data_IF_154491540034
#
_entry.id   IF_154491540034
#
_cell.length_a   1.000
_cell.length_b   1.000
_cell.length_c   1.000
_cell.angle_alpha   90.00
_cell.angle_beta   90.00
_cell.angle_gamma   90.00
#
_symmetry.space_group_name_H-M   'P 1'
#
loop_
_entity.id
_entity.type
_entity.pdbx_description
1 polymer ?
#
# COMPACT_ATOMS: atom_id res chain seq x y z
N UNK A 1 9.20 -51.39 0.44
CA UNK A 1 9.01 -50.69 1.48
C UNK A 1 10.64 -51.21 2.01
N UNK A 2 11.68 -50.40 1.98
CA UNK A 2 12.79 -49.73 2.83
C UNK A 2 12.60 -50.13 3.85
N UNK A 3 12.76 -50.96 4.81
CA UNK A 3 13.07 -50.68 6.19
C UNK A 3 14.13 -50.26 6.55
N UNK A 4 13.70 -48.78 7.13
CA UNK A 4 14.98 -47.37 7.26
C UNK A 4 15.58 -47.94 8.32
N UNK A 5 16.79 -47.49 8.10
CA UNK A 5 18.04 -47.45 8.65
C UNK A 5 17.84 -47.17 10.18
N UNK A 6 17.95 -48.08 10.86
CA UNK A 6 18.16 -47.83 12.65
C UNK A 6 19.64 -47.41 13.32
N UNK A 7 19.41 -46.27 13.63
CA UNK A 7 20.08 -45.58 14.32
C UNK A 7 20.61 -46.24 15.76
N UNK A 8 21.66 -45.94 16.39
CA UNK A 8 21.85 -46.68 17.73
C UNK A 8 21.36 -45.02 18.63
N UNK A 9 20.89 -45.79 20.22
CA UNK A 9 20.98 -44.36 20.67
C UNK A 9 22.10 -43.30 21.40
N UNK A 10 22.90 -43.92 21.24
CA UNK A 10 24.12 -42.98 21.18
C UNK A 10 24.86 -42.74 20.09
N UNK A 11 24.70 -43.23 19.17
CA UNK A 11 24.63 -41.99 18.00
C UNK A 11 24.04 -41.00 17.80
N UNK A 12 22.71 -41.17 18.14
CA UNK A 12 21.49 -40.24 18.08
C UNK A 12 21.96 -38.90 18.78
N UNK A 13 22.53 -39.47 20.17
CA UNK A 13 22.63 -38.56 21.39
C UNK A 13 23.70 -37.74 20.77
N UNK A 14 24.83 -38.27 19.98
CA UNK A 14 26.23 -37.53 19.10
C UNK A 14 25.74 -36.48 18.28
N UNK A 15 24.75 -37.23 17.72
CA UNK A 15 23.84 -35.87 16.51
C UNK A 15 23.24 -34.77 16.85
N UNK A 16 22.71 -35.40 18.21
CA UNK A 16 21.82 -34.45 19.16
C UNK A 16 22.76 -33.06 19.48
N UNK A 17 23.73 -33.46 20.21
CA UNK A 17 24.66 -32.94 20.87
C UNK A 17 25.85 -31.89 19.58
N UNK A 18 25.84 -32.46 18.21
CA UNK A 18 26.44 -31.70 17.34
C UNK A 18 25.83 -30.73 16.86
N UNK A 19 24.02 -30.85 16.75
CA UNK A 19 23.26 -29.61 16.22
C UNK A 19 22.49 -28.66 17.52
N UNK A 20 23.40 -28.98 18.23
CA UNK A 20 22.71 -28.07 19.73
C UNK A 20 21.04 -28.12 20.30
N UNK A 21 20.88 -29.23 19.90
CA UNK A 21 19.37 -29.45 19.94
C UNK A 21 19.09 -29.74 21.01
N UNK A 22 18.10 -28.76 21.64
CA UNK A 22 17.57 -29.41 23.38
C UNK A 22 17.11 -30.33 23.79
N UNK A 23 17.51 -31.64 24.36
CA UNK A 23 17.27 -32.84 24.51
C UNK A 23 15.91 -32.13 25.35
N UNK A 24 15.35 -31.72 25.91
CA UNK A 24 14.50 -31.59 26.94
C UNK A 24 13.00 -31.17 26.46
N UNK A 25 13.34 -31.26 25.19
CA UNK A 25 12.05 -30.62 24.14
C UNK A 25 11.67 -32.05 23.05
N UNK A 26 12.74 -33.33 23.25
CA UNK A 26 12.39 -34.47 22.78
C UNK A 26 11.69 -35.75 23.73
N UNK A 27 10.76 -35.98 23.03
CA UNK A 27 9.96 -37.22 23.47
C UNK A 27 10.42 -38.39 23.16
N UNK A 28 10.86 -39.37 23.33
CA UNK A 28 11.22 -40.81 23.16
C UNK A 28 9.69 -41.26 23.28
N UNK A 29 8.84 -41.75 22.25
CA UNK A 29 8.00 -43.30 22.71
C UNK A 29 8.64 -44.28 22.18
N UNK A 30 8.62 -45.20 23.50
CA UNK A 30 8.98 -46.24 23.00
C UNK A 30 7.85 -47.31 22.29
N UNK A 31 8.40 -47.75 21.01
CA UNK A 31 7.85 -48.24 20.16
C UNK A 31 7.34 -49.76 20.29
N UNK A 32 6.17 -50.13 21.23
CA UNK A 32 5.83 -51.58 21.63
C UNK A 32 6.05 -52.76 20.50
N UNK A 33 5.86 -52.55 19.13
CA UNK A 33 5.84 -53.38 18.38
C UNK A 33 7.10 -53.59 17.65
N UNK A 34 7.70 -52.62 17.90
CA UNK A 34 9.58 -52.98 17.28
C UNK A 34 9.95 -54.08 18.36
N UNK A 35 9.53 -53.62 19.72
CA UNK A 35 9.86 -54.26 20.96
C UNK A 35 9.79 -55.58 21.25
N UNK A 36 8.68 -55.88 20.55
CA UNK A 36 7.72 -57.40 20.06
C UNK A 36 8.54 -58.23 19.39
N UNK A 37 8.81 -57.21 17.92
CA UNK A 37 9.58 -57.95 16.62
C UNK A 37 10.82 -58.34 17.33
N UNK A 38 11.84 -57.46 18.02
CA UNK A 38 13.32 -57.58 18.23
C UNK A 38 13.41 -59.19 19.68
N UNK A 39 12.11 -58.98 20.42
CA UNK A 39 11.76 -60.57 21.08
C UNK A 39 11.59 -61.44 20.37
N UNK A 40 10.82 -61.96 19.54
CA UNK A 40 10.51 -62.90 18.57
C UNK A 40 11.83 -63.09 17.63
N UNK A 41 12.46 -62.31 17.26
CA UNK A 41 13.98 -62.58 16.60
C UNK A 41 14.73 -63.21 17.20
N UNK A 42 15.19 -62.75 18.80
CA UNK A 42 15.67 -63.17 19.55
C UNK A 42 15.31 -64.91 20.21
N UNK A 43 14.13 -64.94 19.77
CA UNK A 43 13.83 -66.37 19.91
C UNK A 43 13.99 -67.27 19.23
N UNK A 44 13.88 -66.63 17.39
CA UNK A 44 14.39 -67.93 16.57
C UNK A 44 15.73 -67.94 16.29
N UNK A 45 16.54 -67.07 16.89
CA UNK A 45 17.71 -66.95 16.96
C UNK A 45 18.71 -68.57 17.86
N UNK A 46 17.75 -68.67 18.56
CA UNK A 46 17.61 -69.54 19.84
C UNK A 46 17.14 -71.37 19.79
N UNK A 47 16.28 -71.31 18.90
CA UNK A 47 15.63 -72.39 18.14
C UNK A 47 16.45 -72.60 17.27
N UNK A 48 17.47 -72.51 16.25
CA UNK A 48 18.61 -72.86 15.37
C UNK A 48 19.62 -73.74 16.04
N UNK A 49 20.04 -74.01 17.30
CA UNK A 49 21.12 -74.39 17.86
C UNK A 49 20.78 -76.32 18.36
N UNK A 50 19.60 -76.87 17.70
CA UNK A 50 18.78 -77.78 18.00
C UNK A 50 17.99 -78.72 17.10
N UNK A 51 18.68 -79.66 16.41
CA UNK A 51 18.64 -80.95 15.80
C UNK A 51 19.69 -81.63 14.96
N UNK A 52 19.69 -82.56 14.57
CA UNK A 52 20.82 -83.55 14.68
C UNK A 52 21.18 -84.00 12.97
N UNK A 53 22.53 -84.49 13.27
CA UNK A 53 22.93 -84.89 11.46
C UNK A 53 22.26 -86.62 11.41
N UNK A 54 21.82 -86.74 10.43
CA UNK A 54 21.93 -88.58 9.92
C UNK A 54 22.53 -88.62 8.79
N UNK A 55 23.55 -89.71 9.31
CA UNK A 55 24.66 -90.41 8.39
C UNK A 55 23.47 -91.05 7.50
N UNK A 56 23.86 -91.43 6.01
CA UNK A 56 23.17 -92.02 5.14
C UNK A 56 24.05 -92.68 4.39
N UNK A 57 24.86 -93.83 4.78
CA UNK A 57 25.41 -94.99 4.05
C UNK A 57 24.74 -94.92 2.00
N UNK A 58 25.66 -94.66 1.23
CA UNK A 58 25.19 -95.76 0.20
C UNK A 58 25.90 -96.33 -0.75
N UNK A 59 25.66 -97.85 -0.39
CA UNK A 59 26.05 -99.04 -1.15
C UNK A 59 26.23 -99.02 -2.50
N UNK A 60 27.47 -99.10 -3.20
CA UNK A 60 26.68 -99.99 -4.78
C UNK A 60 27.77 -101.32 -4.94
N UNK A 61 26.30 -101.79 -5.30
CA UNK A 61 26.29 -102.54 -6.00
C UNK A 61 26.82 -102.75 -7.84
N UNK A 62 27.54 -103.78 -8.23
CA UNK A 62 27.32 -104.55 -9.04
C UNK A 62 28.90 -105.23 -9.62
N UNK A 63 28.98 -106.52 -11.04
CA UNK A 63 28.18 -107.29 -10.72
C UNK A 63 28.24 -108.74 -10.22
N UNK A 64 27.86 -109.90 -10.54
CA UNK A 64 28.11 -111.39 -10.84
C UNK A 64 28.46 -112.31 -12.29
N UNK A 65 29.06 -112.96 -12.31
CA UNK A 65 29.31 -113.82 -13.24
C UNK A 65 29.98 -114.31 -14.22
N UNK A 66 30.56 -115.28 -15.22
CA UNK A 66 29.96 -116.85 -14.63
C UNK A 66 31.14 -117.64 -14.73
N UNK A 67 31.08 -118.57 -14.25
CA UNK A 67 32.00 -120.35 -14.62
C UNK A 67 32.12 -120.65 -16.35
N UNK A 68 32.97 -120.76 -17.02
CA UNK A 68 33.03 -121.74 -18.12
C UNK A 68 34.52 -123.06 -17.63
N UNK A 69 34.07 -124.06 -17.59
CA UNK A 69 34.46 -125.52 -17.95
C UNK A 69 35.20 -125.70 -19.26
N UNK A 70 36.41 -126.07 -19.57
CA UNK A 70 36.78 -126.99 -20.99
C UNK A 70 38.41 -127.25 -20.43
N UNK A 71 38.71 -128.86 -20.30
CA UNK A 71 39.52 -129.51 -20.63
C UNK A 71 40.68 -129.03 -21.54
N UNK A 72 42.03 -129.43 -21.14
CA UNK A 72 43.13 -129.61 -21.28
C UNK A 72 43.18 -130.37 -22.59
N UNK A 73 44.55 -129.84 -24.03
CA UNK A 73 45.28 -131.05 -23.63
C UNK A 73 47.04 -130.39 -23.27
N UNK A 74 47.69 -130.69 -22.52
CA UNK A 74 49.23 -130.27 -22.01
C UNK A 74 50.29 -130.45 -23.40
N UNK A 75 51.06 -129.46 -22.97
CA UNK A 75 52.11 -129.38 -23.91
C UNK A 75 52.63 -127.99 -24.95
N UNK A 76 52.82 -126.92 -24.53
CA UNK A 76 54.40 -126.39 -24.46
C UNK A 76 54.43 -125.16 -23.81
N UNK A 77 55.95 -125.11 -23.17
CA UNK A 77 56.04 -124.72 -22.02
C UNK A 77 56.36 -123.04 -23.05
N UNK A 78 55.60 -122.35 -22.83
CA UNK A 78 54.95 -120.69 -23.24
C UNK A 78 55.54 -119.93 -22.24
N UNK A 79 56.54 -119.44 -22.76
CA UNK A 79 57.40 -118.10 -21.90
C UNK A 79 55.88 -117.12 -21.68
N UNK A 80 55.12 -117.10 -21.13
CA UNK A 80 54.19 -116.39 -20.75
C UNK A 80 54.43 -115.18 -20.07
N UNK A 81 55.90 -114.70 -19.59
CA UNK A 81 56.07 -113.64 -18.95
C UNK A 81 56.24 -112.45 -19.21
N UNK A 82 56.30 -112.31 -20.49
CA UNK A 82 56.52 -110.94 -20.97
C UNK A 82 54.81 -110.94 -21.77
N UNK A 83 54.40 -111.34 -22.39
CA UNK A 83 52.59 -110.84 -22.58
C UNK A 83 52.28 -110.25 -21.27
N UNK A 84 52.01 -111.41 -20.24
CA UNK A 84 51.22 -110.41 -18.89
C UNK A 84 52.08 -109.63 -18.76
N UNK A 85 53.27 -108.94 -18.34
CA UNK A 85 53.67 -108.15 -17.99
C UNK A 85 53.11 -106.49 -18.56
N UNK A 86 53.75 -107.13 -20.30
CA UNK A 86 52.74 -106.13 -21.40
C UNK A 86 50.99 -105.81 -21.17
N UNK A 87 50.56 -106.50 -20.88
CA UNK A 87 49.34 -106.87 -20.56
C UNK A 87 48.56 -105.78 -19.39
N UNK A 88 49.58 -106.49 -18.47
CA UNK A 88 49.74 -105.34 -16.59
C UNK A 88 49.84 -104.01 -16.91
N UNK A 89 50.87 -103.82 -17.77
CA UNK A 89 50.92 -102.66 -18.37
C UNK A 89 50.14 -101.57 -19.02
N UNK A 90 50.00 -102.02 -20.07
CA UNK A 90 49.21 -101.38 -20.94
C UNK A 90 47.62 -100.81 -20.13
N UNK A 91 47.18 -102.46 -19.27
CA UNK A 91 45.40 -101.79 -18.16
C UNK A 91 46.14 -100.86 -17.19
N UNK A 92 47.49 -100.81 -16.50
CA UNK A 92 47.74 -100.21 -15.72
C UNK A 92 47.68 -98.38 -16.95
N UNK A 93 47.72 -98.18 -17.80
CA UNK A 93 48.46 -97.26 -18.53
C UNK A 93 46.87 -96.56 -18.80
N UNK A 94 46.31 -97.81 -19.07
CA UNK A 94 44.58 -97.61 -19.26
C UNK A 94 43.67 -96.95 -18.11
N UNK A 95 43.87 -97.57 -17.14
CA UNK A 95 43.52 -96.65 -15.74
C UNK A 95 43.87 -95.36 -15.49
N UNK A 96 44.89 -95.22 -15.54
CA UNK A 96 45.64 -94.28 -15.36
C UNK A 96 44.76 -92.96 -16.13
N UNK A 97 45.13 -93.18 -17.38
CA UNK A 97 44.37 -92.30 -18.74
C UNK A 97 42.73 -92.19 -18.22
N UNK A 98 41.71 -93.19 -17.83
CA UNK A 98 40.89 -92.94 -17.25
C UNK A 98 40.85 -91.79 -15.76
N UNK A 99 41.26 -92.49 -15.12
CA UNK A 99 41.39 -91.54 -13.93
C UNK A 99 41.68 -89.85 -14.49
N UNK A 100 42.91 -89.96 -15.15
CA UNK A 100 42.95 -88.51 -15.64
C UNK A 100 41.84 -87.84 -16.31
N UNK A 101 41.04 -88.68 -17.76
CA UNK A 101 40.02 -88.08 -18.39
C UNK A 101 38.74 -87.90 -16.92
N UNK A 102 38.63 -88.40 -15.91
CA UNK A 102 37.45 -88.50 -14.84
C UNK A 102 37.61 -87.24 -14.41
N UNK A 103 39.17 -86.77 -13.81
CA UNK A 103 39.72 -85.68 -13.39
C UNK A 103 38.97 -84.28 -14.08
N UNK A 104 39.84 -84.55 -15.53
CA UNK A 104 39.39 -83.86 -16.16
C UNK A 104 37.81 -83.17 -16.88
N UNK A 105 36.67 -84.26 -16.10
CA UNK A 105 35.53 -84.20 -16.67
C UNK A 105 34.53 -83.69 -15.32
N UNK A 106 35.40 -83.77 -14.38
CA UNK A 106 35.13 -83.71 -13.12
C UNK A 106 35.43 -81.57 -12.92
N UNK A 107 36.24 -81.47 -13.70
CA UNK A 107 36.78 -80.15 -13.78
C UNK A 107 36.12 -79.29 -14.57
N UNK A 108 35.87 -79.38 -15.82
CA UNK A 108 34.94 -79.18 -16.44
C UNK A 108 33.54 -79.05 -16.51
N UNK A 109 32.67 -79.82 -15.08
CA UNK A 109 31.55 -80.37 -14.47
C UNK A 109 31.25 -78.65 -13.93
N UNK A 110 32.69 -78.86 -12.95
CA UNK A 110 33.27 -77.53 -12.06
C UNK A 110 32.97 -75.84 -12.54
N UNK A 111 33.59 -76.24 -14.12
CA UNK A 111 33.61 -74.57 -14.49
C UNK A 111 32.55 -74.18 -15.41
N UNK A 112 31.03 -75.50 -15.77
CA UNK A 112 30.19 -75.20 -16.01
C UNK A 112 29.31 -74.73 -14.97
N UNK A 113 29.46 -75.00 -13.97
CA UNK A 113 28.28 -74.84 -12.33
C UNK A 113 28.83 -73.76 -12.41
N UNK A 114 30.69 -72.85 -12.74
CA UNK A 114 30.48 -71.85 -11.96
C UNK A 114 29.99 -70.74 -13.21
N UNK A 115 29.77 -71.28 -14.71
CA UNK A 115 29.71 -70.49 -15.96
C UNK A 115 28.00 -69.91 -15.67
N UNK A 116 27.30 -71.07 -15.14
CA UNK A 116 25.33 -71.00 -14.99
C UNK A 116 25.38 -69.60 -13.67
N UNK A 117 26.44 -70.06 -12.14
CA UNK A 117 26.28 -69.28 -11.37
C UNK A 117 26.93 -67.73 -12.12
N UNK A 118 27.42 -67.54 -12.93
CA UNK A 118 27.57 -66.18 -13.61
C UNK A 118 26.70 -65.37 -13.89
N UNK A 119 25.77 -66.49 -15.10
CA UNK A 119 24.94 -66.29 -16.21
C UNK A 119 23.63 -65.98 -15.00
N UNK A 120 23.21 -66.36 -14.05
CA UNK A 120 22.54 -66.49 -12.82
C UNK A 120 22.30 -64.95 -12.49
N UNK A 121 23.55 -64.32 -12.21
CA UNK A 121 24.64 -63.12 -11.40
C UNK A 121 24.26 -61.81 -12.02
N UNK A 122 24.45 -62.23 -13.45
CA UNK A 122 24.32 -61.15 -14.79
C UNK A 122 22.86 -61.06 -14.73
N UNK A 123 22.03 -61.67 -14.83
CA UNK A 123 20.52 -61.59 -14.65
C UNK A 123 19.82 -60.71 -13.37
N UNK A 124 20.15 -61.08 -12.55
CA UNK A 124 19.92 -60.15 -11.06
C UNK A 124 20.52 -58.70 -11.06
N UNK A 125 21.67 -59.23 -11.38
CA UNK A 125 22.43 -57.28 -11.31
C UNK A 125 21.45 -56.51 -12.53
N UNK A 126 20.80 -57.12 -13.86
CA UNK A 126 19.89 -56.49 -14.45
C UNK A 126 18.85 -55.97 -14.32
N UNK A 127 18.34 -56.92 -13.46
CA UNK A 127 16.96 -57.02 -12.75
C UNK A 127 16.99 -55.41 -11.52
N UNK A 128 18.05 -55.93 -10.67
CA UNK A 128 18.34 -54.72 -9.74
C UNK A 128 18.25 -53.24 -10.31
N UNK A 129 18.68 -53.48 -11.62
CA UNK A 129 19.35 -51.97 -11.85
C UNK A 129 17.87 -51.69 -13.05
N UNK A 130 17.27 -52.06 -12.94
CA UNK A 130 15.83 -51.63 -13.58
C UNK A 130 15.12 -51.35 -12.38
N UNK A 131 14.92 -51.99 -11.17
CA UNK A 131 14.18 -51.58 -10.05
C UNK A 131 15.19 -50.34 -9.79
N UNK A 132 16.12 -50.44 -9.60
CA UNK A 132 16.95 -48.33 -9.36
C UNK A 132 16.45 -47.60 -10.15
N UNK A 133 16.21 -47.89 -11.48
CA UNK A 133 16.09 -46.63 -12.31
C UNK A 133 14.99 -46.32 -12.20
N UNK A 134 13.57 -47.49 -11.86
CA UNK A 134 12.33 -47.07 -11.51
C UNK A 134 12.42 -46.78 -9.85
N UNK A 135 12.93 -47.06 -9.39
CA UNK A 135 12.78 -45.96 -8.06
C UNK A 135 12.79 -44.24 -8.29
N UNK A 136 14.71 -44.25 -8.84
CA UNK A 136 15.14 -42.90 -9.45
C UNK A 136 13.73 -42.16 -9.65
N UNK A 137 12.93 -42.48 -11.00
CA UNK A 137 12.03 -41.96 -11.34
C UNK A 137 10.72 -41.54 -10.25
N UNK A 138 10.66 -42.71 -9.53
CA UNK A 138 9.39 -42.32 -8.30
C UNK A 138 9.69 -41.08 -7.76
N UNK A 139 10.96 -41.28 -6.79
CA UNK A 139 11.72 -40.20 -6.34
C UNK A 139 11.57 -39.20 -7.24
N UNK A 140 12.18 -38.96 -8.01
CA UNK A 140 11.87 -37.60 -8.88
C UNK A 140 10.84 -37.69 -9.30
N UNK A 141 9.88 -38.23 -9.55
CA UNK A 141 8.02 -37.61 -9.24
C UNK A 141 7.43 -37.23 -8.19
N UNK A 142 7.96 -37.82 -6.67
CA UNK A 142 8.01 -37.36 -5.74
C UNK A 142 8.19 -35.93 -5.53
N UNK A 143 9.60 -35.67 -6.06
CA UNK A 143 9.99 -34.73 -5.08
C UNK A 143 9.42 -33.23 -6.50
N UNK A 144 8.80 -33.66 -7.25
CA UNK A 144 8.33 -32.41 -8.41
C UNK A 144 7.22 -32.12 -7.75
N UNK A 145 6.33 -33.27 -7.13
CA UNK A 145 5.37 -33.10 -6.40
C UNK A 145 5.52 -32.09 -4.66
N UNK A 146 6.12 -32.45 -4.21
CA UNK A 146 6.40 -31.82 -3.00
C UNK A 146 7.14 -30.25 -3.21
N UNK A 147 7.81 -30.46 -4.50
CA UNK A 147 8.46 -28.39 -4.53
C UNK A 147 6.71 -27.73 -5.21
N UNK A 148 6.26 -28.50 -5.54
CA UNK A 148 4.65 -27.71 -6.30
C UNK A 148 3.80 -27.68 -4.93
N UNK A 149 3.35 -28.42 -4.39
CA UNK A 149 2.99 -28.55 -2.96
C UNK A 149 3.47 -27.37 -2.23
N UNK A 150 4.93 -27.10 -1.75
CA UNK A 150 4.99 -25.96 -1.49
C UNK A 150 5.05 -24.53 -2.17
N UNK A 151 5.20 -24.85 -3.49
CA UNK A 151 4.87 -23.06 -3.99
C UNK A 151 3.12 -23.10 -3.49
N UNK A 152 2.51 -24.14 -3.95
CA UNK A 152 1.14 -23.76 -3.75
C UNK A 152 0.82 -23.24 -2.29
N UNK A 153 1.10 -24.00 -1.22
CA UNK A 153 1.37 -23.26 -0.04
C UNK A 153 1.65 -21.89 0.61
N UNK A 154 2.94 -21.64 -0.27
CA UNK A 154 3.14 -20.11 -0.32
C UNK A 154 2.55 -19.18 -1.54
N UNK A 155 1.76 -19.28 -2.39
CA UNK A 155 0.35 -18.98 -2.65
C UNK A 155 -0.73 -19.09 -1.75
N UNK A 156 -1.13 -19.73 -1.33
CA UNK A 156 -2.75 -19.90 -0.62
C UNK A 156 -2.12 -18.98 0.86
N UNK A 157 -0.85 -18.67 1.45
CA UNK A 157 -0.41 -17.85 2.56
C UNK A 157 -0.41 -16.23 2.12
N UNK A 158 0.32 -16.35 0.88
CA UNK A 158 -0.33 -14.56 0.27
C UNK A 158 -1.51 -14.36 0.17
N UNK A 159 -2.51 -15.37 -0.31
CA UNK A 159 -3.68 -14.85 -0.54
C UNK A 159 -4.75 -14.78 0.80
N UNK A 160 -4.00 -15.36 1.61
CA UNK A 160 -4.46 -14.88 3.02
C UNK A 160 -4.54 -13.83 4.01
N UNK A 161 -3.22 -13.57 3.50
CA UNK A 161 -2.51 -12.35 4.06
C UNK A 161 -3.60 -11.26 3.35
N UNK A 162 -3.69 -11.05 1.87
CA UNK A 162 -3.90 -10.38 0.73
C UNK A 162 -5.93 -9.92 1.92
N UNK A 163 -6.35 -11.16 2.09
CA UNK A 163 -7.65 -11.58 2.30
C UNK A 163 -8.03 -10.74 3.89
N UNK A 164 -6.90 -11.08 4.62
CA UNK A 164 -7.02 -10.13 6.13
C UNK A 164 -6.48 -8.63 5.57
N UNK A 165 -5.88 -7.99 4.96
CA UNK A 165 -6.09 -6.48 4.64
C UNK A 165 -7.03 -6.30 3.98
N UNK A 166 -7.61 -7.03 3.43
CA UNK A 166 -9.12 -6.44 2.57
C UNK A 166 -9.89 -6.37 3.75
N UNK A 167 -10.25 -7.46 4.29
CA UNK A 167 -11.22 -7.30 5.73
C UNK A 167 -10.78 -6.35 6.41
N UNK A 168 -9.70 -5.89 6.66
CA UNK A 168 -9.55 -4.93 7.97
C UNK A 168 -10.21 -3.09 7.27
N UNK A 169 -9.69 -3.53 5.57
CA UNK A 169 -10.17 -2.07 5.00
C UNK A 169 -11.13 -1.96 4.80
N UNK A 170 -11.93 -3.23 4.50
CA UNK A 170 -13.60 -3.12 4.97
C UNK A 170 -14.13 -2.77 5.98
N UNK A 171 -13.62 -3.28 6.86
CA UNK A 171 -13.48 -2.83 8.45
C UNK A 171 -14.10 -1.33 8.99
N UNK A 172 -13.04 -0.96 8.52
CA UNK A 172 -12.79 0.68 8.57
C UNK A 172 -13.19 1.77 7.66
N UNK A 173 -13.59 0.82 6.30
CA UNK A 173 -14.61 1.84 5.50
C UNK A 173 -16.06 2.07 6.20
N UNK A 174 -16.55 0.95 6.54
CA UNK A 174 -17.20 0.53 7.73
C UNK A 174 -18.19 1.08 8.90
N UNK A 175 -16.94 1.38 9.82
CA UNK A 175 -17.06 2.36 10.80
C UNK A 175 -17.07 4.00 10.59
N UNK A 176 -16.30 4.29 9.79
CA UNK A 176 -16.07 5.53 8.87
C UNK A 176 -17.87 6.21 8.10
N UNK A 177 -18.31 4.66 7.50
CA UNK A 177 -19.68 5.24 7.29
C UNK A 177 -20.64 5.10 8.47
N UNK A 178 -20.49 4.13 9.36
CA UNK A 178 -21.37 4.53 10.31
C UNK A 178 -21.33 5.74 11.09
N UNK A 179 -19.88 6.07 11.65
CA UNK A 179 -19.61 7.66 12.38
C UNK A 179 -20.36 9.11 11.43
N UNK A 180 -20.06 8.59 9.67
CA UNK A 180 -20.69 9.61 9.22
C UNK A 180 -21.97 9.61 9.16
N UNK A 181 -22.78 8.55 9.05
CA UNK A 181 -24.35 8.21 8.77
C UNK A 181 -24.74 9.02 10.54
N UNK A 182 -24.18 8.99 11.57
CA UNK A 182 -24.63 9.18 12.76
C UNK A 182 -24.05 10.75 12.90
N UNK A 183 -23.33 11.33 12.42
CA UNK A 183 -22.93 12.90 12.52
C UNK A 183 -24.20 13.51 11.41
N UNK A 184 -24.36 12.89 10.52
CA UNK A 184 -25.42 13.17 9.20
C UNK A 184 -26.91 13.60 10.00
N UNK A 185 -26.96 12.41 10.77
CA UNK A 185 -28.03 12.46 11.66
C UNK A 185 -28.24 13.41 12.74
N UNK A 186 -27.36 14.17 13.02
CA UNK A 186 -27.10 14.85 14.09
C UNK A 186 -27.48 16.23 13.69
N UNK A 187 -26.35 16.17 12.11
CA UNK A 187 -26.48 17.56 11.52
C UNK A 187 -27.82 17.97 11.09
N UNK A 188 -28.82 16.91 10.56
CA UNK A 188 -30.74 16.84 10.30
C UNK A 188 -31.06 17.60 11.71
N UNK A 189 -31.20 16.82 12.52
CA UNK A 189 -32.00 17.11 13.65
C UNK A 189 -31.47 18.77 14.15
N UNK A 190 -30.35 19.05 14.13
CA UNK A 190 -29.91 20.52 14.44
C UNK A 190 -30.19 21.50 13.37
N UNK A 191 -30.58 21.06 11.90
CA UNK A 191 -31.09 21.75 10.78
C UNK A 191 -32.32 22.15 11.05
N UNK A 192 -33.38 21.15 11.83
CA UNK A 192 -34.69 21.22 12.19
C UNK A 192 -35.13 22.08 13.32
N UNK A 193 -34.23 21.98 14.08
CA UNK A 193 -34.44 22.61 15.50
C UNK A 193 -33.79 24.10 15.18
N UNK A 194 -32.87 24.38 14.08
CA UNK A 194 -32.62 26.19 13.74
C UNK A 194 -33.84 26.73 12.47
N UNK A 195 -34.09 25.52 11.77
CA UNK A 195 -35.44 26.14 11.05
C UNK A 195 -36.78 26.56 12.31
N UNK A 196 -36.58 25.93 12.82
CA UNK A 196 -37.98 26.41 13.69
C UNK A 196 -37.62 27.09 14.97
N UNK A 197 -36.38 27.72 15.05
CA UNK A 197 -35.89 29.29 15.57
C UNK A 197 -36.15 30.16 14.55
N UNK A 198 -36.16 30.23 13.15
CA UNK A 198 -36.21 30.76 12.28
C UNK A 198 -37.27 31.22 12.14
N UNK A 199 -38.33 30.54 11.93
CA UNK A 199 -39.61 30.83 12.00
C UNK A 199 -40.26 31.28 12.91
N UNK A 200 -39.75 30.83 14.43
CA UNK A 200 -40.25 31.81 15.58
C UNK A 200 -39.66 33.21 15.09
N UNK A 201 -38.47 33.44 15.08
CA UNK A 201 -37.89 34.77 14.53
C UNK A 201 -38.73 35.72 13.55
N UNK A 202 -39.24 35.23 12.84
CA UNK A 202 -39.64 35.65 11.58
C UNK A 202 -40.95 36.34 12.13
N UNK A 203 -41.80 35.20 12.76
CA UNK A 203 -42.76 35.84 13.50
C UNK A 203 -42.67 36.89 14.61
N UNK A 204 -42.12 37.04 15.49
CA UNK A 204 -41.26 38.20 16.15
C UNK A 204 -41.13 39.44 15.80
N UNK A 205 -40.23 39.38 14.31
CA UNK A 205 -40.12 40.50 13.39
C UNK A 205 -41.29 40.82 12.82
N UNK A 206 -42.36 39.93 12.28
CA UNK A 206 -43.72 40.43 11.85
C UNK A 206 -44.65 41.37 13.20
N UNK A 207 -44.63 40.72 14.26
CA UNK A 207 -45.44 41.49 14.98
C UNK A 207 -44.65 42.96 15.42
N UNK A 208 -43.50 42.82 15.55
CA UNK A 208 -42.50 44.31 15.58
C UNK A 208 -42.78 45.53 14.96
N UNK A 209 -42.69 44.53 13.63
CA UNK A 209 -43.00 45.60 12.69
C UNK A 209 -44.82 45.75 12.30
N UNK A 210 -45.42 45.07 12.99
CA UNK A 210 -47.04 45.70 13.10
C UNK A 210 -46.79 46.90 13.98
N UNK A 211 -46.40 46.48 15.47
CA UNK A 211 -45.96 47.89 16.31
C UNK A 211 -45.90 48.96 15.73
N UNK A 212 -44.61 48.70 15.37
CA UNK A 212 -44.11 50.19 14.97
C UNK A 212 -44.73 51.16 13.61
N UNK A 213 -45.78 50.12 13.08
CA UNK A 213 -46.66 50.87 11.83
C UNK A 213 -47.55 51.39 13.11
N UNK A 214 -47.63 50.95 13.70
CA UNK A 214 -48.97 51.56 14.72
C UNK A 214 -48.40 52.88 15.10
N UNK A 215 -47.25 52.68 16.03
CA UNK A 215 -46.39 53.97 16.27
C UNK A 215 -46.32 54.50 15.27
N UNK A 216 -45.94 54.76 14.10
CA UNK A 216 -45.43 55.49 12.73
C UNK A 216 -47.30 56.45 12.78
N UNK A 217 -47.91 55.59 12.39
CA UNK A 217 -49.55 56.30 12.90
C UNK A 217 -49.81 57.63 13.22
N UNK A 218 -49.92 57.16 15.07
CA UNK A 218 -50.05 57.94 15.73
C UNK A 218 -49.00 59.27 15.88
N UNK A 219 -47.42 58.82 15.83
CA UNK A 219 -46.50 59.76 15.66
C UNK A 219 -46.95 60.86 14.20
N UNK A 220 -47.32 60.13 13.37
CA UNK A 220 -48.26 61.31 12.39
C UNK A 220 -49.40 61.98 12.49
N UNK A 221 -50.48 61.66 13.28
CA UNK A 221 -51.03 62.51 13.82
C UNK A 221 -50.77 63.14 14.71
N UNK A 222 -50.41 63.00 15.66
CA UNK A 222 -49.62 64.11 16.37
C UNK A 222 -48.70 65.33 15.61
N UNK A 223 -47.95 64.62 14.66
CA UNK A 223 -47.55 65.53 14.00
C UNK A 223 -48.34 66.25 13.09
N UNK A 224 -49.38 65.77 12.54
CA UNK A 224 -50.27 66.76 12.23
C UNK A 224 -50.94 67.90 12.78
N UNK A 225 -51.28 67.23 14.06
CA UNK A 225 -51.40 67.97 14.99
C UNK A 225 -50.87 69.18 15.42
N UNK A 226 -49.42 69.10 16.22
CA UNK A 226 -48.51 69.83 15.93
C UNK A 226 -48.33 71.05 14.87
N UNK A 227 -48.45 70.28 13.64
CA UNK A 227 -48.30 71.61 12.73
C UNK A 227 -49.49 71.97 12.42
N UNK A 228 -50.45 71.76 12.77
CA UNK A 228 -51.90 73.09 13.58
C UNK A 228 -51.52 73.59 13.89
N UNK A 229 -51.15 73.61 15.53
CA UNK A 229 -50.63 74.36 16.73
C UNK A 229 -49.47 75.31 16.21
N UNK A 230 -48.32 74.74 15.33
CA UNK A 230 -47.54 75.72 14.66
C UNK A 230 -48.10 77.05 13.49
N UNK A 231 -48.87 76.35 12.95
CA UNK A 231 -49.59 77.16 11.75
C UNK A 231 -50.49 78.07 12.62
N UNK A 232 -50.76 77.89 13.44
CA UNK A 232 -51.71 78.92 14.50
C UNK A 232 -50.49 79.93 15.48
N UNK A 233 -49.73 79.41 15.87
CA UNK A 233 -48.37 80.10 16.62
C UNK A 233 -47.72 80.43 15.33
N UNK A 234 -47.73 80.41 13.73
CA UNK A 234 -46.77 80.79 12.91
C UNK A 234 -47.84 82.35 13.03
N UNK A 235 -49.15 82.36 12.48
CA UNK A 235 -50.34 83.52 12.35
C UNK A 235 -49.80 84.09 13.35
N UNK A 236 -50.10 83.76 14.69
CA UNK A 236 -49.41 84.64 15.75
C UNK A 236 -48.51 85.67 15.67
N UNK A 237 -47.47 84.60 15.30
CA UNK A 237 -46.13 85.27 15.21
C UNK A 237 -45.81 86.18 13.93
N UNK A 238 -46.72 85.95 12.96
CA UNK A 238 -46.66 86.84 11.72
C UNK A 238 -47.52 88.02 12.22
N UNK A 239 -48.86 87.93 12.90
CA UNK A 239 -49.34 89.12 13.50
C UNK A 239 -48.12 90.05 14.12
N UNK A 240 -47.29 89.16 15.31
CA UNK A 240 -46.19 90.06 15.68
C UNK A 240 -45.13 90.71 15.05
N UNK A 241 -45.01 89.44 14.23
CA UNK A 241 -43.28 90.14 12.93
C UNK A 241 -43.93 91.39 12.31
N UNK A 242 -45.44 91.34 11.60
CA UNK A 242 -45.95 91.86 11.58
C UNK A 242 -46.01 93.48 11.95
N UNK A 243 -46.41 93.48 13.46
CA UNK A 243 -45.78 94.42 14.26
C UNK A 243 -44.02 94.53 14.68
N UNK A 244 -43.81 93.34 14.72
CA UNK A 244 -42.27 94.13 15.00
C UNK A 244 -41.58 93.95 13.46
N UNK A 245 -41.86 94.46 12.06
CA UNK A 245 -41.24 94.38 10.97
C UNK A 245 -41.92 96.14 11.04
N UNK A 246 -42.88 96.17 11.57
CA UNK A 246 -43.25 97.72 11.92
C UNK A 246 -42.11 98.41 12.45
N UNK A 247 -41.35 97.54 13.26
CA UNK A 247 -40.43 98.19 14.73
C UNK A 247 -38.85 97.53 14.16
N UNK A 248 -39.03 96.62 13.21
CA UNK A 248 -37.16 96.53 12.68
C UNK A 248 -36.78 96.03 11.28
N UNK A 249 -36.09 97.06 10.52
CA UNK A 249 -35.29 96.72 9.13
C UNK A 249 -34.21 95.80 10.25
N UNK A 250 -33.76 94.70 8.68
CA UNK A 250 -32.30 94.40 8.69
C UNK A 250 -31.56 92.88 9.09
N UNK A 251 -31.62 92.24 7.67
CA UNK A 251 -30.59 91.23 7.82
C UNK A 251 -30.89 89.71 7.93
N UNK A 252 -30.53 88.92 6.97
CA UNK A 252 -30.39 87.39 6.27
C UNK A 252 -29.10 86.43 6.88
N UNK A 253 -29.42 85.38 6.80
CA UNK A 253 -28.59 84.52 6.75
C UNK A 253 -28.28 83.67 5.72
N UNK A 254 -26.86 83.74 4.95
CA UNK A 254 -26.35 82.17 4.17
C UNK A 254 -26.69 81.12 4.19
N UNK A 255 -26.40 80.33 2.75
CA UNK A 255 -26.83 78.83 3.09
C UNK A 255 -25.68 78.10 2.29
N UNK A 256 -24.86 77.00 2.85
CA UNK A 256 -24.59 75.87 1.70
C UNK A 256 -23.37 75.99 1.77
N UNK A 257 -22.45 74.80 2.00
CA UNK A 257 -22.71 73.47 1.27
C UNK A 257 -21.73 72.63 2.15
N UNK A 258 -22.33 71.12 1.96
CA UNK A 258 -22.29 69.78 1.05
C UNK A 258 -20.67 69.40 0.46
N UNK A 259 -20.12 68.46 1.00
CA UNK A 259 -18.97 68.12 0.26
C UNK A 259 -19.44 66.69 -0.43
N UNK A 260 -18.97 66.28 -1.30
CA UNK A 260 -18.74 65.07 -2.19
C UNK A 260 -17.28 64.43 -2.89
N UNK A 261 -16.82 63.72 -1.98
CA UNK A 261 -15.39 63.44 -2.81
C UNK A 261 -15.48 62.02 -3.86
N UNK A 262 -14.49 61.94 -4.52
CA UNK A 262 -14.65 60.77 -5.71
C UNK A 262 -13.96 59.97 -5.01
N UNK A 263 -13.90 58.36 -4.43
CA UNK A 263 -13.24 57.53 -4.57
C UNK A 263 -13.81 56.20 -4.59
N UNK A 264 -15.24 55.83 -4.78
CA UNK A 264 -15.90 54.63 -4.98
C UNK A 264 -16.17 54.04 -5.87
N UNK A 265 -15.84 53.73 -7.04
CA UNK A 265 -16.19 53.85 -8.49
C UNK A 265 -15.59 51.79 -8.34
N UNK A 266 -14.25 52.08 -8.09
CA UNK A 266 -13.45 50.63 -8.19
C UNK A 266 -13.80 49.40 -7.37
N UNK A 267 -13.80 49.93 -6.41
CA UNK A 267 -14.48 49.06 -4.83
C UNK A 267 -16.21 48.69 -5.25
N UNK A 268 -16.82 48.97 -5.33
CA UNK A 268 -18.42 48.71 -5.94
C UNK A 268 -18.12 47.83 -7.17
N UNK A 269 -17.55 48.34 -8.12
CA UNK A 269 -17.22 47.33 -9.47
C UNK A 269 -16.80 46.04 -9.32
N UNK A 270 -16.42 45.36 -7.88
CA UNK A 270 -15.58 44.21 -7.62
C UNK A 270 -17.00 43.46 -6.80
N UNK A 271 -17.42 44.19 -5.76
CA UNK A 271 -18.76 43.52 -5.35
C UNK A 271 -19.74 43.20 -6.26
N UNK A 272 -20.34 44.33 -7.13
CA UNK A 272 -21.62 44.39 -8.50
C UNK A 272 -20.94 42.92 -8.97
N UNK A 273 -19.78 42.62 -9.76
CA UNK A 273 -19.05 41.94 -10.50
C UNK A 273 -19.28 40.43 -9.56
N UNK A 274 -18.59 40.34 -8.57
CA UNK A 274 -18.91 39.28 -7.64
C UNK A 274 -20.77 38.70 -7.40
N UNK A 275 -21.61 39.53 -7.42
CA UNK A 275 -22.91 39.28 -6.86
C UNK A 275 -23.24 38.40 -8.81
N UNK A 276 -22.98 38.79 -9.93
CA UNK A 276 -23.42 38.59 -10.95
C UNK A 276 -22.58 36.97 -11.42
N UNK A 277 -21.83 36.88 -10.37
CA UNK A 277 -20.60 35.41 -11.08
C UNK A 277 -21.03 34.51 -10.01
N UNK A 278 -20.97 34.59 -8.44
CA UNK A 278 -20.94 33.63 -7.72
C UNK A 278 -22.52 33.28 -7.12
N UNK A 279 -22.51 32.21 -7.03
CA UNK A 279 -24.20 31.79 -6.19
C UNK A 279 -23.67 30.92 -4.53
N UNK A 280 -22.24 31.42 -4.41
CA UNK A 280 -21.78 31.09 -2.79
C UNK A 280 -21.70 32.66 -2.34
N UNK A 281 -23.03 32.76 -1.25
CA UNK A 281 -23.43 33.40 -0.08
C UNK A 281 -22.50 34.15 0.87
N UNK A 282 -21.66 33.05 1.43
CA UNK A 282 -20.79 33.19 2.07
C UNK A 282 -19.52 33.99 1.50
N UNK A 283 -19.25 34.03 0.06
CA UNK A 283 -18.01 34.70 -0.08
C UNK A 283 -18.60 36.05 -0.74
N UNK A 284 -20.13 36.08 -1.05
CA UNK A 284 -20.81 37.44 -1.14
C UNK A 284 -20.75 38.31 0.06
N UNK A 285 -21.41 37.49 1.32
CA UNK A 285 -21.00 37.98 2.48
C UNK A 285 -19.79 38.82 3.02
N UNK A 286 -18.75 37.76 2.68
CA UNK A 286 -17.62 38.55 2.86
C UNK A 286 -16.77 39.54 1.97
N UNK A 287 -17.39 39.85 0.99
CA UNK A 287 -17.03 40.72 -0.23
C UNK A 287 -17.50 42.11 0.27
N UNK A 288 -19.22 42.32 0.82
CA UNK A 288 -19.51 43.14 1.39
C UNK A 288 -18.91 43.63 2.77
N UNK A 289 -18.67 42.73 3.52
CA UNK A 289 -17.46 43.11 4.68
C UNK A 289 -16.70 43.68 4.42
N UNK A 290 -16.13 42.86 3.25
CA UNK A 290 -14.81 43.68 2.96
C UNK A 290 -14.23 45.09 2.39
N UNK A 291 -15.85 45.19 1.80
CA UNK A 291 -16.34 46.78 0.74
C UNK A 291 -16.40 47.94 2.14
N UNK A 292 -17.14 47.55 3.13
CA UNK A 292 -17.42 48.40 4.88
C UNK A 292 -16.20 48.61 4.88
N UNK A 293 -15.20 47.31 5.08
CA UNK A 293 -13.83 47.53 6.33
C UNK A 293 -12.73 48.65 4.95
N UNK A 294 -12.86 48.58 3.70
CA UNK A 294 -11.98 49.21 2.86
C UNK A 294 -12.76 50.97 3.54
N UNK A 295 -13.49 51.14 2.86
CA UNK A 295 -14.50 52.40 3.10
C UNK A 295 -13.64 53.05 4.10
N UNK A 296 -14.06 52.30 5.37
CA UNK A 296 -13.52 52.74 6.64
C UNK A 296 -12.00 53.15 7.35
N UNK A 297 -11.41 52.49 6.28
CA UNK A 297 -9.84 52.03 6.21
C UNK A 297 -9.22 53.62 5.05
N UNK A 298 -10.01 53.98 4.03
CA UNK A 298 -10.27 55.25 2.97
C UNK A 298 -10.40 56.38 4.38
N UNK A 299 -11.05 56.29 5.07
CA UNK A 299 -11.58 57.77 5.74
C UNK A 299 -10.39 57.81 6.75
N UNK A 300 -10.15 57.06 7.56
CA UNK A 300 -8.87 57.20 7.98
C UNK A 300 -7.49 57.39 7.36
N UNK A 301 -7.56 56.61 6.31
CA UNK A 301 -6.61 57.36 5.38
C UNK A 301 -6.41 58.82 4.98
N UNK A 302 -7.86 59.57 4.71
CA UNK A 302 -7.86 60.60 4.16
C UNK A 302 -7.72 61.71 5.18
N UNK A 303 -8.54 61.12 6.83
CA UNK A 303 -8.25 61.75 7.33
C UNK A 303 -6.75 62.05 8.55
N UNK A 304 -5.96 61.18 8.30
CA UNK A 304 -4.40 61.29 8.56
C UNK A 304 -3.47 61.78 7.48
N UNK A 305 -3.94 61.74 6.38
CA UNK A 305 -3.73 62.47 5.25
C UNK A 305 -3.34 63.98 5.47
N UNK A 306 -4.76 64.54 5.95
CA UNK A 306 -5.09 65.78 6.16
C UNK A 306 -4.37 66.58 7.38
N UNK A 307 -4.26 65.43 8.63
CA UNK A 307 -3.52 65.85 9.74
C UNK A 307 -2.21 66.26 9.13
N UNK A 308 -1.80 64.91 8.23
CA UNK A 308 -0.03 65.34 8.00
C UNK A 308 0.07 66.68 7.43
N UNK A 309 -0.84 66.81 6.21
CA UNK A 309 -0.78 67.89 5.65
C UNK A 309 -0.80 69.07 6.60
N UNK A 310 -1.93 69.30 7.68
CA UNK A 310 -2.02 70.46 8.81
C UNK A 310 -0.31 70.89 9.85
N UNK A 311 0.06 69.39 9.95
CA UNK A 311 1.75 69.18 10.70
C UNK A 311 2.46 69.77 10.13
N UNK A 312 2.84 69.38 8.67
CA UNK A 312 3.75 70.04 7.71
C UNK A 312 3.80 71.83 7.28
N UNK A 313 2.22 72.07 7.58
CA UNK A 313 2.20 73.70 7.13
C UNK A 313 2.27 74.27 8.35
N UNK A 314 2.03 73.74 9.53
CA UNK A 314 2.30 74.47 10.99
C UNK A 314 4.32 74.41 11.37
N UNK A 315 4.48 73.04 11.47
CA UNK A 315 5.86 72.89 12.24
C UNK A 315 6.55 72.63 10.84
N UNK A 316 6.78 72.27 9.91
CA UNK A 316 7.25 71.80 8.74
C UNK A 316 8.59 70.61 9.21
N UNK A 317 8.01 70.09 10.02
CA UNK A 317 9.28 68.74 10.57
C UNK A 317 8.20 67.82 10.60
N UNK A 318 8.91 66.71 9.54
CA UNK A 318 8.92 65.95 9.04
C UNK A 318 8.18 64.70 10.16
N UNK A 319 9.56 64.82 11.01
CA UNK A 319 9.37 63.40 11.69
C UNK A 319 8.18 63.70 13.01
N UNK A 320 7.06 64.31 12.97
CA UNK A 320 6.21 64.81 13.65
C UNK A 320 5.01 64.31 12.65
N UNK A 321 4.95 63.30 11.20
CA UNK A 321 3.96 62.97 10.81
C UNK A 321 3.39 61.84 11.25
N UNK A 322 2.18 61.73 11.13
CA UNK A 322 1.54 60.22 11.37
C UNK A 322 1.44 58.99 10.53
N UNK A 323 1.71 58.29 11.23
CA UNK A 323 2.16 56.74 9.97
C UNK A 323 0.99 56.52 9.01
N UNK A 324 1.03 56.10 7.96
CA UNK A 324 0.01 55.98 7.28
C UNK A 324 -0.08 54.74 6.56
N UNK A 325 -0.87 53.68 6.35
CA UNK A 325 -1.14 52.51 5.59
C UNK A 325 -1.90 52.66 4.70
N UNK A 326 -1.50 52.38 3.47
CA UNK A 326 -2.32 52.34 2.56
C UNK A 326 -3.72 51.61 2.24
N UNK A 327 -4.86 51.82 1.80
CA UNK A 327 -6.06 51.57 1.80
C UNK A 327 -5.65 50.36 0.63
N UNK A 328 -6.06 49.05 1.55
CA UNK A 328 -5.92 47.66 0.77
C UNK A 328 -7.30 46.75 1.18
N UNK A 329 -7.96 45.74 0.09
CA UNK A 329 -8.23 44.75 0.80
C UNK A 329 -7.72 43.49 1.32
N UNK A 330 -8.16 43.28 2.23
CA UNK A 330 -7.87 42.27 2.81
C UNK A 330 -7.02 40.83 2.34
N UNK A 331 -5.47 40.08 2.30
CA UNK A 331 -5.29 38.95 2.19
C UNK A 331 -5.69 37.92 2.04
N UNK A 332 -6.56 37.32 3.36
CA UNK A 332 -7.54 36.68 2.87
C UNK A 332 -8.66 36.94 1.87
N UNK A 333 -9.65 37.96 1.48
CA UNK A 333 -10.70 38.37 0.72
C UNK A 333 -9.78 37.66 -0.61
N UNK A 334 -8.35 38.78 -0.93
CA UNK A 334 -8.12 38.82 -2.17
C UNK A 334 -7.76 37.27 -2.38
N UNK A 335 -7.16 36.35 -1.77
CA UNK A 335 -6.96 34.91 -2.08
C UNK A 335 -7.94 34.34 -2.36
N UNK A 336 -9.31 34.51 -2.10
CA UNK A 336 -10.59 33.95 -2.13
C UNK A 336 -11.27 34.22 -3.14
N UNK A 337 -11.08 35.98 -4.10
CA UNK A 337 -11.60 36.31 -4.52
C UNK A 337 -10.68 35.64 -5.94
N UNK A 338 -9.31 35.48 -5.74
CA UNK A 338 -8.39 34.99 -6.65
C UNK A 338 -8.97 33.69 -7.50
N UNK A 339 -9.13 32.91 -6.17
CA UNK A 339 -9.50 31.58 -6.48
C UNK A 339 -10.91 31.08 -7.46
N UNK A 340 -11.71 32.09 -6.97
CA UNK A 340 -13.27 31.99 -7.79
C UNK A 340 -12.51 32.39 -9.22
N UNK A 341 -12.02 33.25 -9.43
CA UNK A 341 -11.84 33.83 -10.82
C UNK A 341 -10.92 33.13 -11.85
N UNK A 342 -9.66 32.36 -11.08
CA UNK A 342 -9.15 31.64 -11.40
C UNK A 342 -10.72 30.27 -12.20
N UNK A 343 -11.04 30.02 -11.06
CA UNK A 343 -12.01 28.63 -12.07
C UNK A 343 -12.75 29.47 -12.89
N UNK A 344 -12.94 30.85 -12.82
CA UNK A 344 -14.11 31.46 -13.90
C UNK A 344 -12.99 32.21 -15.43
N UNK A 345 -11.94 32.16 -15.33
CA UNK A 345 -11.07 32.64 -16.40
C UNK A 345 -9.73 32.00 -17.21
N UNK A 346 -9.57 30.73 -16.98
CA UNK A 346 -8.52 29.96 -17.93
C UNK A 346 -9.05 28.67 -17.90
N UNK A 347 -9.46 28.59 -18.65
CA UNK A 347 -9.83 26.84 -20.02
C UNK A 347 -8.35 26.76 -19.49
N UNK A 348 -7.19 26.83 -19.11
CA UNK A 348 -5.89 26.62 -18.73
C UNK A 348 -5.49 25.96 -17.71
N UNK A 349 -5.84 24.65 -17.75
CA UNK A 349 -5.30 24.19 -16.20
C UNK A 349 -4.43 24.62 -15.30
N UNK A 350 -4.61 24.70 -13.78
CA UNK A 350 -3.76 24.79 -12.82
C UNK A 350 -2.22 24.25 -13.11
N UNK A 351 -1.58 23.29 -14.11
CA UNK A 351 -0.82 22.88 -14.38
C UNK A 351 0.04 23.37 -15.78
N UNK A 352 -0.69 24.68 -16.48
CA UNK A 352 -0.08 25.19 -17.64
C UNK A 352 0.11 26.77 -17.44
N UNK A 353 1.52 27.13 -17.78
CA UNK A 353 2.14 27.92 -17.74
C UNK A 353 1.15 29.69 -18.53
N UNK A 354 0.75 30.35 -17.52
CA UNK A 354 0.16 31.75 -18.05
C UNK A 354 0.30 31.96 -18.90
N UNK A 355 1.92 31.86 -19.65
CA UNK A 355 2.53 32.76 -20.59
C UNK A 355 2.64 32.01 -21.54
N UNK A 356 3.25 30.51 -21.58
CA UNK A 356 3.32 30.08 -23.09
C UNK A 356 1.99 29.10 -23.29
N UNK A 357 0.70 29.36 -22.01
CA UNK A 357 0.10 27.96 -21.99
C UNK A 357 0.00 26.65 -22.67
N UNK A 358 1.56 26.20 -22.25
CA UNK A 358 2.05 24.88 -22.33
C UNK A 358 1.93 23.92 -20.85
N UNK A 359 1.62 22.55 -20.85
CA UNK A 359 1.43 22.35 -19.83
C UNK A 359 2.76 21.81 -19.21
N UNK A 360 3.37 22.50 -17.42
CA UNK A 360 4.82 21.87 -17.17
C UNK A 360 4.90 20.65 -16.82
N UNK A 361 6.16 20.24 -17.48
CA UNK A 361 6.73 18.82 -16.66
C UNK A 361 7.02 19.12 -15.28
N UNK A 362 6.91 17.72 -14.48
CA UNK A 362 7.99 17.94 -13.59
C UNK A 362 9.51 18.02 -13.23
N UNK A 363 10.21 17.84 -14.38
CA UNK A 363 11.59 18.19 -14.74
C UNK A 363 11.95 19.49 -15.33
N UNK A 364 10.73 20.24 -15.44
CA UNK A 364 11.05 21.55 -15.51
C UNK A 364 11.64 22.65 -14.53
N UNK A 365 12.18 23.44 -14.18
CA UNK A 365 12.48 24.42 -13.62
C UNK A 365 11.24 25.85 -13.87
N UNK A 366 10.63 25.85 -12.51
CA UNK A 366 9.62 26.78 -12.16
C UNK A 366 10.18 28.20 -11.49
N UNK A 367 9.46 28.70 -11.45
CA UNK A 367 8.90 29.84 -10.42
C UNK A 367 7.74 30.00 -9.90
N UNK A 368 7.55 30.49 -9.04
CA UNK A 368 6.11 30.83 -8.39
C UNK A 368 6.10 32.45 -7.49
N UNK A 369 4.61 32.66 -7.74
CA UNK A 369 4.60 33.95 -6.92
C UNK A 369 4.39 33.81 -5.69
N UNK A 370 5.22 33.56 -5.12
CA UNK A 370 5.78 33.56 -3.24
C UNK A 370 4.38 34.55 -2.40
N UNK A 371 4.04 35.28 -2.88
CA UNK A 371 3.88 36.28 -1.87
C UNK A 371 2.23 36.74 -2.01
N UNK A 372 1.80 36.71 -3.18
CA UNK A 372 0.77 36.77 -3.11
C UNK A 372 -0.87 35.74 -3.95
N UNK A 373 -0.56 35.46 -5.31
CA UNK A 373 -1.17 34.50 -6.01
C UNK A 373 -0.69 33.10 -6.25
N UNK A 374 0.36 32.50 -6.03
CA UNK A 374 0.91 31.24 -5.53
C UNK A 374 1.12 30.30 -7.30
N UNK A 375 1.06 31.61 -8.40
CA UNK A 375 0.53 30.55 -9.54
C UNK A 375 2.45 30.40 -10.31
N UNK A 376 2.47 29.06 -10.99
CA UNK A 376 3.66 28.53 -11.09
C UNK A 376 4.30 29.37 -12.54
N UNK A 377 5.05 29.42 -13.11
CA UNK A 377 5.60 29.64 -14.65
C UNK A 377 6.62 29.05 -14.76
N UNK A 378 6.78 28.62 -16.15
CA UNK A 378 7.97 28.36 -16.43
C UNK A 378 9.68 29.45 -16.26
N UNK A 379 10.26 28.70 -15.89
CA UNK A 379 11.23 29.95 -15.27
C UNK A 379 12.01 30.66 -16.15
N UNK A 380 12.17 30.34 -17.54
CA UNK A 380 12.37 31.00 -19.05
C UNK A 380 11.22 31.95 -19.30
N UNK A 381 9.89 31.95 -19.52
CA UNK A 381 9.07 31.98 -19.58
C UNK A 381 8.43 33.70 -18.41
N UNK A 382 9.17 33.46 -17.32
CA UNK A 382 9.31 34.37 -16.52
C UNK A 382 10.61 35.52 -16.27
N UNK A 383 11.47 34.50 -16.49
CA UNK A 383 12.79 35.27 -16.87
C UNK A 383 12.68 36.51 -17.93
N UNK A 384 12.02 35.86 -19.28
CA UNK A 384 11.59 36.62 -20.01
C UNK A 384 10.94 37.71 -20.24
N UNK A 385 9.31 37.51 -19.28
CA UNK A 385 8.66 38.64 -18.62
C UNK A 385 9.51 39.94 -17.49
N UNK A 386 10.71 39.60 -17.07
CA UNK A 386 10.89 40.35 -15.91
C UNK A 386 12.47 41.22 -16.37
N UNK A 387 12.63 41.07 -18.04
CA UNK A 387 13.05 42.11 -18.96
C UNK A 387 12.36 42.94 -18.99
N UNK A 388 10.84 43.03 -19.04
CA UNK A 388 10.13 44.36 -19.02
C UNK A 388 8.98 44.50 -18.03
N UNK A 389 8.78 43.67 -16.96
CA UNK A 389 8.31 43.89 -16.03
C UNK A 389 8.69 42.70 -15.09
N UNK A 390 8.88 43.65 -13.98
CA UNK A 390 8.68 42.72 -12.47
C UNK A 390 8.41 42.56 -11.63
N UNK A 391 6.69 42.09 -12.34
CA UNK A 391 5.52 42.00 -11.70
C UNK A 391 4.80 40.30 -12.01
N UNK A 392 4.49 39.59 -11.14
CA UNK A 392 3.26 38.93 -11.94
C UNK A 392 2.95 38.80 -13.22
N UNK A 393 2.88 37.88 -14.12
CA UNK A 393 1.55 38.22 -14.78
C UNK A 393 0.56 38.16 -14.69
N UNK A 394 0.09 37.56 -13.63
CA UNK A 394 -1.56 37.36 -13.25
C UNK A 394 -1.87 38.42 -12.37
N UNK A 395 -1.31 38.74 -11.20
CA UNK A 395 -1.91 39.87 -10.37
C UNK A 395 -1.21 41.11 -10.06
N UNK A 396 -0.42 40.94 -10.76
CA UNK A 396 0.49 42.24 -11.00
C UNK A 396 1.98 42.70 -9.56
N UNK A 397 1.83 41.33 -8.88
CA UNK A 397 1.90 42.06 -7.02
C UNK A 397 4.01 41.92 -7.74
N UNK A 398 4.81 42.95 -7.14
CA UNK A 398 6.00 42.37 -7.52
C UNK A 398 6.59 41.25 -6.68
N UNK A 399 7.02 40.34 -8.17
CA UNK A 399 7.65 39.22 -7.75
C UNK A 399 9.32 39.08 -7.08
N UNK A 400 10.43 39.91 -7.78
CA UNK A 400 11.27 39.92 -6.81
C UNK A 400 11.59 41.51 -6.24
N UNK A 401 13.07 41.01 -5.05
CA UNK A 401 13.61 42.40 -4.62
C UNK A 401 14.46 42.60 -4.95
N UNK A 402 15.14 43.70 -5.07
CA UNK A 402 16.27 43.95 -5.77
C UNK A 402 17.64 43.35 -5.53
N UNK A 403 17.68 42.54 -4.51
CA UNK A 403 19.00 41.60 -4.42
C UNK A 403 18.89 40.11 -5.13
N UNK A 404 17.77 39.69 -5.51
CA UNK A 404 17.90 38.51 -6.23
C UNK A 404 18.06 39.04 -7.80
N UNK A 405 17.38 39.92 -8.40
CA UNK A 405 17.68 40.32 -9.67
C UNK A 405 19.04 40.22 -10.11
N UNK A 406 20.00 39.89 -9.41
CA UNK A 406 21.48 39.72 -9.70
C UNK A 406 21.86 38.43 -9.77
N UNK A 407 21.44 37.47 -9.16
CA UNK A 407 21.01 35.95 -9.04
C UNK A 407 20.97 35.27 -10.28
N UNK A 408 20.25 35.63 -10.93
CA UNK A 408 19.52 34.98 -12.22
C UNK A 408 20.11 35.56 -13.55
#
# INVERSE_FOLDING_TARGET
>A
MECGSTIDVGEFEDILEEFDVNKELITLINDPFYTAFRKLQKQSERESDTIPKHSGNFQTSEPSNPEASSQYPSNLSIDTTDYRAKFLNANEHNLRAQKERDLAVKKAARFEEKAKKYDELEVKFKEMKKEKEQLERKIATQVKHSEENSRLRAKIASRQDIEKQLRASRNEHQQKAESLLEENTRLMKQSEEDNIKVVEMKKKLEEAKGKTREVNKDLRKTNNGIMKINKDRNRKIEILESRLSTAMRQSTPVKSPSSDTPGSSEANGIGEKLQSVSEDDELIDLAKFELIRLEGIVRIYEETLSMNILILQKTRDVSQLLPMHHPCLSPEFMKKYSDLMIGLTTEVPDTDCLICHEYRESHEKTIECETTCHKVYHLKCASEWFKQQQTCPHCRSRMLDDEEYLAL
#
